data_IF_166704318095
#
_entry.id   IF_166704318095
#
_cell.length_a   1.000
_cell.length_b   1.000
_cell.length_c   1.000
_cell.angle_alpha   90.00
_cell.angle_beta   90.00
_cell.angle_gamma   90.00
#
_symmetry.space_group_name_H-M   'P 1'
#
loop_
_entity.id
_entity.type
_entity.pdbx_description
1 polymer ?
#
# COMPACT_ATOMS: atom_id res chain seq x y z
N UNK A 1 3.99 6.78 -17.05
CA UNK A 1 2.48 6.81 -15.89
C UNK A 1 1.69 7.56 -15.92
N UNK A 2 0.41 7.81 -15.52
CA UNK A 2 -0.58 9.14 -15.47
C UNK A 2 0.13 9.48 -14.36
N UNK A 3 -0.68 11.16 -14.71
CA UNK A 3 -0.67 12.17 -13.59
C UNK A 3 -1.00 11.57 -12.10
N UNK A 4 -2.35 11.28 -12.20
CA UNK A 4 -2.91 10.41 -10.88
C UNK A 4 -2.37 9.51 -10.31
N UNK A 5 -2.16 8.64 -11.02
CA UNK A 5 -0.94 7.90 -10.40
C UNK A 5 0.18 8.20 -9.42
N UNK A 6 0.96 9.19 -10.50
CA UNK A 6 2.02 9.61 -9.78
C UNK A 6 1.74 10.71 -8.50
N UNK A 7 0.84 11.39 -8.29
CA UNK A 7 0.29 12.00 -7.76
C UNK A 7 -0.11 11.35 -6.09
N UNK A 8 -0.69 9.82 -6.89
CA UNK A 8 -1.41 9.16 -5.08
C UNK A 8 -0.19 8.25 -4.69
N UNK A 9 1.15 7.58 -4.98
CA UNK A 9 2.38 7.77 -5.03
C UNK A 9 2.88 8.38 -4.17
N UNK A 10 2.67 9.68 -4.23
CA UNK A 10 3.20 10.83 -3.15
C UNK A 10 2.21 10.70 -1.99
N UNK A 11 0.97 10.62 -2.16
CA UNK A 11 0.03 10.79 -1.38
C UNK A 11 -0.49 11.87 -1.29
N UNK A 12 -0.73 12.67 -2.52
CA UNK A 12 -1.40 14.23 -2.96
C UNK A 12 -2.81 13.55 -3.44
N UNK A 13 -3.16 12.32 -3.97
CA UNK A 13 -4.92 12.19 -4.34
C UNK A 13 -4.87 10.47 -3.40
N UNK A 14 -5.99 10.36 -3.26
CA UNK A 14 -6.21 9.11 -2.64
C UNK A 14 -6.75 8.23 -3.70
N UNK A 15 -6.39 7.15 -3.51
CA UNK A 15 -6.68 5.79 -4.32
C UNK A 15 -7.95 5.66 -4.83
N UNK A 16 -8.83 5.92 -4.16
CA UNK A 16 -10.31 6.26 -4.71
C UNK A 16 -10.58 7.41 -5.81
N UNK A 17 -9.82 8.03 -5.71
CA UNK A 17 -9.68 8.80 -7.78
C UNK A 17 -9.08 7.94 -8.90
N UNK A 18 -8.49 7.06 -8.64
CA UNK A 18 -8.24 5.77 -9.27
C UNK A 18 -9.39 5.15 -9.68
N UNK A 19 -9.11 4.45 -10.88
CA UNK A 19 -9.77 3.49 -11.69
C UNK A 19 -8.88 2.29 -11.01
N UNK A 20 -10.11 1.33 -11.05
CA UNK A 20 -9.51 0.13 -10.52
C UNK A 20 -8.01 -0.45 -10.76
N UNK A 21 -7.95 -1.05 -12.16
CA UNK A 21 -6.68 -0.67 -12.81
C UNK A 21 -5.34 0.05 -12.26
N UNK A 22 -5.59 1.65 -12.00
CA UNK A 22 -4.47 2.40 -11.85
C UNK A 22 -4.37 2.00 -10.07
N UNK A 23 -5.35 1.82 -9.09
CA UNK A 23 -5.45 1.67 -7.97
C UNK A 23 -4.22 -0.07 -7.35
N UNK A 24 -4.49 -0.87 -8.54
CA UNK A 24 -3.96 -2.26 -8.12
C UNK A 24 -2.38 -1.95 -8.59
N UNK A 25 -2.05 -1.07 -9.36
CA UNK A 25 -0.90 -0.64 -10.25
C UNK A 25 -0.04 0.04 -8.66
N UNK A 26 -1.05 0.82 -8.10
CA UNK A 26 -0.26 1.68 -7.12
C UNK A 26 -0.08 0.88 -5.93
N UNK A 27 -1.14 0.02 -5.92
CA UNK A 27 -0.96 -1.04 -4.39
C UNK A 27 0.57 -2.01 -4.76
N UNK A 28 0.55 -3.16 -6.06
CA UNK A 28 1.64 -3.08 -6.58
C UNK A 28 2.88 -2.55 -6.16
N UNK A 29 3.17 -1.19 -6.43
CA UNK A 29 4.60 -0.64 -6.73
C UNK A 29 4.89 -0.39 -5.72
N UNK A 30 4.27 0.33 -4.56
CA UNK A 30 4.26 0.23 -3.38
C UNK A 30 4.77 -0.92 -2.26
N UNK A 31 4.40 -1.77 -2.55
CA UNK A 31 4.77 -3.42 -2.56
C UNK A 31 5.72 -3.57 -2.75
N UNK A 32 5.99 -3.66 -3.88
CA UNK A 32 7.27 -3.73 -4.43
C UNK A 32 9.07 -2.87 -3.75
N UNK A 33 8.24 -1.89 -3.50
CA UNK A 33 9.08 -0.54 -2.88
C UNK A 33 9.62 -1.21 -0.81
N UNK A 34 8.64 -2.32 -0.91
CA UNK A 34 8.91 -3.08 0.76
C UNK A 34 7.81 -2.88 1.82
N UNK A 35 6.80 -1.60 1.46
CA UNK A 35 5.74 -1.45 1.83
C UNK A 35 5.15 -2.25 2.54
N UNK A 36 4.59 -2.74 3.76
CA UNK A 36 3.67 -2.95 4.17
C UNK A 36 2.16 -2.50 3.98
N UNK A 37 0.66 -3.72 4.24
CA UNK A 37 -0.54 -3.06 4.03
C UNK A 37 -0.77 -1.88 4.89
N UNK A 38 -0.45 -2.04 5.91
CA UNK A 38 -0.61 -0.43 6.87
C UNK A 38 0.47 0.77 6.23
N UNK A 39 1.06 0.92 5.97
CA UNK A 39 1.88 1.89 5.50
C UNK A 39 1.34 2.14 3.29
N UNK A 40 0.98 1.56 3.32
CA UNK A 40 0.24 1.43 1.77
C UNK A 40 -1.15 2.01 1.94
N UNK A 41 -1.64 1.78 2.89
CA UNK A 41 -3.05 1.97 3.36
C UNK A 41 -2.86 3.91 3.69
N UNK A 42 -2.01 4.10 4.50
CA UNK A 42 -1.95 5.37 5.12
C UNK A 42 -1.39 6.35 3.80
N UNK A 43 -0.36 5.88 2.91
CA UNK A 43 -0.06 6.63 1.85
C UNK A 43 -1.63 6.71 0.63
N UNK A 44 -1.78 5.30 0.80
CA UNK A 44 -3.21 5.80 -0.69
C UNK A 44 -4.14 5.90 0.07
N UNK A 45 -4.66 6.48 1.31
CA UNK A 45 -6.08 6.64 2.03
C UNK A 45 -7.46 5.29 1.94
N UNK A 46 -6.11 4.11 1.81
CA UNK A 46 -7.15 3.20 1.83
C UNK A 46 -7.49 2.52 2.96
N UNK A 47 -8.37 1.64 3.44
CA UNK A 47 -7.94 0.60 4.56
C UNK A 47 -6.81 -0.31 4.63
N UNK A 48 -6.45 -0.55 5.44
CA UNK A 48 -5.69 -1.59 5.16
C UNK A 48 -5.92 -3.15 4.86
N UNK A 49 -7.70 -3.25 5.33
CA UNK A 49 -8.61 -4.81 4.48
C UNK A 49 -8.74 -4.34 2.65
N UNK A 50 -8.51 -3.43 2.73
CA UNK A 50 -8.97 -2.74 1.30
C UNK A 50 -7.66 -3.24 0.51
N UNK A 51 -6.57 -2.72 1.22
CA UNK A 51 -5.09 -2.94 0.56
C UNK A 51 -4.52 -4.15 0.59
N UNK A 52 -4.89 -4.96 1.71
CA UNK A 52 -4.54 -6.81 1.79
C UNK A 52 -5.08 -7.85 0.50
N UNK A 53 -6.59 -6.62 0.39
CA UNK A 53 -7.76 -7.81 -0.61
C UNK A 53 -7.05 -7.47 -2.08
N UNK A 54 -6.44 -6.35 -2.13
CA UNK A 54 -6.27 -6.08 -3.62
C UNK A 54 -4.72 -6.46 -3.89
N UNK A 55 -4.03 -6.60 -2.75
CA UNK A 55 -2.45 -7.17 -2.84
C UNK A 55 -3.06 -8.73 -2.89
N UNK A 56 -3.89 -9.70 -2.17
CA UNK A 56 -4.21 -10.79 -2.47
C UNK A 56 -4.95 -11.41 -3.89
N UNK A 57 -5.55 -10.09 -4.35
CA UNK A 57 -5.85 -10.66 -5.83
C UNK A 57 -4.96 -10.57 -6.80
N UNK A 58 -3.82 -9.61 -6.37
CA UNK A 58 -2.45 -9.48 -6.78
C UNK A 58 -1.72 -10.59 -7.03
N UNK A 59 -1.98 -11.62 -6.14
CA UNK A 59 -0.89 -13.14 -5.56
C UNK A 59 0.69 -12.78 -4.97
N UNK A 60 0.35 -11.28 -4.52
CA UNK A 60 1.52 -11.01 -3.59
C UNK A 60 1.38 -10.88 -2.37
N UNK A 61 2.66 -11.99 -1.78
CA UNK A 61 2.67 -12.07 0.08
C UNK A 61 2.72 -10.47 0.81
N UNK A 62 1.96 -10.67 2.17
CA UNK A 62 1.87 -9.89 2.35
C UNK A 62 3.27 -9.80 3.48
N UNK A 63 3.80 -8.15 3.33
CA UNK A 63 5.25 -8.29 4.05
C UNK A 63 4.76 -8.22 5.90
N UNK A 64 5.74 -8.95 6.82
CA UNK A 64 5.44 -8.88 7.91
C UNK A 64 5.77 -7.02 8.28
N UNK A 65 4.70 -7.13 9.43
CA UNK A 65 5.21 -5.76 10.44
C UNK A 65 6.26 -6.21 11.02
N UNK A 66 7.31 -5.26 10.98
CA UNK A 66 8.23 -5.36 12.35
C UNK A 66 7.78 -5.27 13.50
N UNK A 67 7.21 -5.92 14.66
CA UNK A 67 6.48 -5.53 15.58
C UNK A 67 7.94 -4.50 16.82
N UNK A 68 7.61 -3.62 17.03
CA UNK A 68 8.27 -2.99 17.70
C UNK A 68 8.32 -3.63 19.30
N UNK A 69 8.28 -4.95 19.34
CA UNK A 69 8.44 -5.23 20.74
C UNK A 69 9.49 -6.30 20.75
N UNK A 70 10.94 -6.05 20.48
CA UNK A 70 12.01 -6.05 20.76
C UNK A 70 12.70 -5.33 21.27
N UNK A 71 12.39 -4.26 21.89
CA UNK A 71 12.90 -3.28 23.17
C UNK A 71 12.51 -3.19 24.33
N UNK A 72 12.38 -4.53 24.84
CA UNK A 72 12.00 -4.33 25.84
C UNK A 72 13.34 -5.65 26.18
N UNK A 73 14.62 -4.76 26.55
CA UNK A 73 15.97 -5.53 26.61
C UNK A 73 16.67 -4.42 27.55
N UNK A 74 16.57 -4.55 29.13
CA UNK A 74 17.60 -4.78 30.13
C UNK A 74 17.00 -3.41 31.22
#
# INVERSE_FOLDING_TARGET
MKRAVADCLRGLVPADALSTVDRAAVVARLHGDGLTDGEIAEITRLTTYTTGRIRARLGLAAHERKTAHALVQR
#
